data_IF_251773030253
#
_entry.id   IF_251773030253
#
_cell.length_a   1.000
_cell.length_b   1.000
_cell.length_c   1.000
_cell.angle_alpha   90.00
_cell.angle_beta   90.00
_cell.angle_gamma   90.00
#
_symmetry.space_group_name_H-M   'P 1'
#
loop_
_entity.id
_entity.type
_entity.pdbx_description
1 polymer ?
#
# COMPACT_ATOMS: atom_id res chain seq x y z
N UNK A 1 10.75 -21.24 -19.02
CA UNK A 1 9.26 -20.69 -20.00
C UNK A 1 7.89 -20.92 -18.45
N UNK A 2 7.88 -21.92 -18.11
CA UNK A 2 6.85 -21.93 -17.36
C UNK A 2 6.32 -20.67 -16.48
N UNK A 3 7.10 -20.39 -15.61
CA UNK A 3 6.82 -19.73 -14.62
C UNK A 3 6.16 -18.25 -15.37
N UNK A 4 7.23 -17.78 -16.46
CA UNK A 4 6.33 -16.40 -17.28
C UNK A 4 4.63 -16.99 -17.14
N UNK A 5 4.65 -18.13 -18.03
CA UNK A 5 2.89 -18.45 -18.36
C UNK A 5 2.11 -18.37 -16.84
N UNK A 6 2.69 -18.54 -15.84
CA UNK A 6 2.02 -18.56 -14.49
C UNK A 6 1.98 -17.20 -14.12
N UNK A 7 2.88 -16.84 -14.06
CA UNK A 7 2.68 -15.17 -13.90
C UNK A 7 1.39 -14.36 -14.67
N UNK A 8 1.46 -15.09 -15.69
CA UNK A 8 0.26 -13.93 -16.31
C UNK A 8 -0.99 -14.93 -16.39
N UNK A 9 -1.01 -16.00 -15.90
CA UNK A 9 -2.59 -16.21 -15.13
C UNK A 9 -2.80 -16.04 -13.83
N UNK A 10 -1.84 -15.61 -12.74
CA UNK A 10 -2.54 -15.16 -11.62
C UNK A 10 -2.55 -13.92 -11.82
N UNK A 11 -1.81 -13.12 -12.41
CA UNK A 11 -2.54 -11.37 -12.44
C UNK A 11 -3.53 -11.30 -13.32
N UNK A 12 -3.97 -11.69 -14.59
CA UNK A 12 -5.50 -11.58 -15.01
C UNK A 12 -6.57 -12.51 -13.99
N UNK A 13 -6.14 -13.58 -13.47
CA UNK A 13 -7.63 -13.88 -12.21
C UNK A 13 -7.29 -12.70 -10.95
N UNK A 14 -6.39 -11.90 -10.65
CA UNK A 14 -6.24 -11.10 -9.95
C UNK A 14 -7.04 -9.83 -10.55
N UNK A 15 -6.57 -9.54 -11.84
CA UNK A 15 -7.09 -8.11 -12.29
C UNK A 15 -8.68 -8.26 -12.99
N UNK A 16 -9.28 -9.61 -13.45
CA UNK A 16 -10.29 -10.07 -14.02
C UNK A 16 -11.25 -10.98 -13.21
N UNK A 17 -10.94 -11.43 -12.01
CA UNK A 17 -11.86 -12.20 -11.58
C UNK A 17 -11.64 -11.39 -9.71
N UNK A 18 -10.67 -11.55 -8.90
CA UNK A 18 -10.87 -10.99 -7.72
C UNK A 18 -10.72 -9.84 -7.73
N UNK A 19 -10.38 -9.24 -8.33
CA UNK A 19 -10.28 -7.46 -8.70
C UNK A 19 -12.11 -6.60 -8.26
N UNK A 20 -12.83 -7.11 -9.83
CA UNK A 20 -13.90 -6.60 -9.70
C UNK A 20 -14.82 -7.17 -8.79
N UNK A 21 -14.89 -8.58 -8.05
CA UNK A 21 -15.23 -8.60 -6.91
C UNK A 21 -14.94 -7.81 -5.69
N UNK A 22 -13.66 -7.25 -5.26
CA UNK A 22 -13.14 -6.47 -4.21
C UNK A 22 -14.03 -5.26 -4.43
N UNK A 23 -13.86 -4.43 -5.76
CA UNK A 23 -14.49 -3.61 -6.27
C UNK A 23 -15.89 -2.92 -6.30
N UNK A 24 -16.49 -4.17 -6.33
CA UNK A 24 -18.07 -4.49 -6.10
C UNK A 24 -18.26 -4.05 -4.74
N UNK A 25 -17.46 -5.00 -3.63
CA UNK A 25 -18.18 -5.22 -2.54
C UNK A 25 -17.52 -3.72 -1.56
N UNK A 26 -16.75 -2.79 -2.66
CA UNK A 26 -16.95 -1.64 -1.83
C UNK A 26 -17.53 -0.79 -2.30
N UNK A 27 -18.23 -0.85 -3.59
CA UNK A 27 -19.31 -0.33 -4.17
C UNK A 27 -20.22 -0.35 -3.72
N UNK A 28 -20.69 -1.52 -3.39
CA UNK A 28 -21.95 -1.73 -2.39
C UNK A 28 -22.31 -1.14 -1.03
N UNK A 29 -21.45 -0.30 -0.61
CA UNK A 29 -21.56 0.51 0.48
C UNK A 29 -22.30 2.07 -0.31
N UNK A 30 -21.84 2.28 -1.75
CA UNK A 30 -22.70 3.47 -2.10
C UNK A 30 -23.70 3.29 -2.28
N UNK A 31 -24.85 4.43 -2.09
CA UNK A 31 -26.49 4.38 -1.89
C UNK A 31 -26.53 3.99 -3.63
N UNK A 32 -27.63 3.55 -3.84
CA UNK A 32 -28.16 2.51 -5.21
C UNK A 32 -28.68 3.54 -5.90
N UNK A 33 -28.83 4.90 -5.46
CA UNK A 33 -29.00 5.90 -6.15
C UNK A 33 -27.80 6.84 -7.22
N UNK A 34 -26.46 6.69 -6.31
CA UNK A 34 -25.37 7.19 -6.14
C UNK A 34 -25.37 8.44 -6.30
N UNK A 35 -26.19 8.91 -5.13
CA UNK A 35 -26.29 10.06 -4.05
C UNK A 35 -25.61 10.71 -3.07
N UNK A 36 -24.72 9.49 -3.44
CA UNK A 36 -23.85 9.28 -1.81
C UNK A 36 -22.45 8.79 -1.81
N UNK A 37 -21.56 9.41 -2.08
CA UNK A 37 -19.90 8.46 -1.96
C UNK A 37 -19.80 8.02 -0.40
N UNK A 38 -19.12 6.94 -0.39
CA UNK A 38 -18.85 6.53 1.40
C UNK A 38 -17.04 5.49 1.00
N UNK A 39 -16.90 5.78 2.20
CA UNK A 39 -15.74 4.60 2.08
C UNK A 39 -16.17 4.17 2.83
N UNK A 40 -15.05 3.40 3.56
CA UNK A 40 -15.78 1.99 4.74
C UNK A 40 -16.25 2.68 5.98
N UNK A 41 -15.46 3.53 6.05
CA UNK A 41 -16.18 3.93 7.99
C UNK A 41 -16.96 5.11 7.50
N UNK A 42 -16.81 6.11 6.67
CA UNK A 42 -18.04 6.60 5.98
C UNK A 42 -18.47 6.11 5.40
N UNK A 43 -19.44 5.47 6.20
CA UNK A 43 -21.28 4.65 5.02
C UNK A 43 -22.31 4.60 5.45
N UNK A 44 -23.11 4.51 5.35
CA UNK A 44 -24.55 3.91 6.21
C UNK A 44 -24.71 2.88 7.38
N UNK A 45 -23.51 1.99 7.41
CA UNK A 45 -23.32 0.93 8.02
C UNK A 45 -21.63 0.64 8.51
N UNK A 46 -21.20 1.19 9.34
CA UNK A 46 -19.87 0.88 10.17
C UNK A 46 -19.53 -0.31 9.64
N UNK A 47 -20.56 -1.47 10.02
CA UNK A 47 -20.32 -3.15 10.46
C UNK A 47 -20.49 -3.75 8.77
N UNK A 48 -21.29 -2.71 8.04
CA UNK A 48 -20.96 -3.21 6.82
C UNK A 48 -19.59 -3.09 6.01
N UNK A 49 -19.01 -1.68 6.03
CA UNK A 49 -17.89 -1.01 5.67
C UNK A 49 -17.07 -2.44 6.31
N UNK A 50 -16.64 -2.32 7.28
CA UNK A 50 -15.80 -3.18 8.23
C UNK A 50 -15.85 -4.72 7.38
N UNK A 51 -17.19 -5.25 7.05
CA UNK A 51 -17.53 -6.18 6.44
C UNK A 51 -16.92 -6.61 4.84
N UNK A 52 -16.73 -5.41 4.04
CA UNK A 52 -16.02 -4.93 2.81
C UNK A 52 -14.98 -4.87 2.86
N UNK A 53 -14.18 -4.02 4.03
CA UNK A 53 -12.96 -4.21 3.90
C UNK A 53 -12.08 -5.61 4.39
N UNK A 54 -12.74 -6.25 5.06
CA UNK A 54 -12.48 -7.59 5.19
C UNK A 54 -13.00 -9.01 4.06
N UNK A 55 -13.68 -8.63 3.69
CA UNK A 55 -14.04 -9.43 2.21
C UNK A 55 -13.08 -8.39 1.01
N UNK A 56 -12.67 -7.75 0.94
CA UNK A 56 -11.56 -7.06 0.09
C UNK A 56 -10.44 -7.89 0.48
N UNK A 57 -9.83 -7.92 1.82
CA UNK A 57 -8.21 -8.53 1.88
C UNK A 57 -8.14 -9.90 2.06
N UNK A 58 -9.68 -10.39 2.18
CA UNK A 58 -9.85 -12.31 1.83
C UNK A 58 -9.13 -12.18 0.72
N UNK A 59 -10.17 -11.54 -0.35
CA UNK A 59 -9.87 -11.49 -1.63
C UNK A 59 -8.59 -11.74 -2.16
N UNK A 60 -7.42 -10.36 -1.56
CA UNK A 60 -6.42 -9.82 -1.74
C UNK A 60 -5.64 -11.32 -1.49
N UNK A 61 -5.55 -11.86 -0.70
CA UNK A 61 -4.40 -12.49 0.16
C UNK A 61 -5.34 -13.95 -0.83
N UNK A 62 -6.45 -14.33 -0.65
CA UNK A 62 -6.92 -15.62 -2.06
C UNK A 62 -5.85 -15.45 -3.07
N UNK A 63 -5.59 -14.58 -3.60
CA UNK A 63 -4.86 -13.99 -4.90
C UNK A 63 -3.12 -14.09 -4.42
N UNK A 64 -3.34 -13.50 -3.60
CA UNK A 64 -1.72 -13.16 -3.15
C UNK A 64 -0.85 -14.89 -2.82
N UNK A 65 -1.76 -15.60 -2.12
CA UNK A 65 -1.30 -16.51 -1.31
C UNK A 65 -0.87 -17.91 -2.69
N UNK A 66 -2.15 -17.80 -3.50
CA UNK A 66 -2.48 -18.90 -5.01
C UNK A 66 -1.00 -17.94 -5.68
N UNK A 67 -1.10 -17.00 -5.80
CA UNK A 67 0.71 -15.83 -6.75
C UNK A 67 2.09 -15.98 -6.10
N UNK A 68 2.00 -16.63 -4.56
CA UNK A 68 3.09 -16.58 -3.93
C UNK A 68 3.71 -18.40 -4.27
N UNK A 69 2.63 -19.01 -3.69
CA UNK A 69 2.78 -20.74 -4.25
C UNK A 69 2.78 -20.95 -5.86
N UNK A 70 2.08 -20.54 -6.49
CA UNK A 70 2.70 -20.69 -8.64
C UNK A 70 3.88 -19.64 -8.62
N UNK A 71 4.34 -19.05 -8.34
CA UNK A 71 5.34 -18.12 -8.49
C UNK A 71 6.19 -17.81 -7.43
N UNK A 72 6.18 -16.78 -6.46
CA UNK A 72 7.18 -16.37 -5.86
C UNK A 72 6.18 -15.21 -4.84
N UNK A 73 6.65 -15.07 -3.75
CA UNK A 73 6.24 -14.37 -2.70
C UNK A 73 6.44 -12.90 -3.19
N UNK A 74 7.21 -11.94 -4.30
CA UNK A 74 7.21 -11.23 -4.63
C UNK A 74 5.97 -10.97 -5.72
N UNK A 75 5.61 -11.57 -6.31
CA UNK A 75 4.39 -12.02 -7.44
C UNK A 75 2.96 -12.10 -6.29
N UNK A 76 3.13 -12.74 -5.43
CA UNK A 76 2.06 -12.47 -4.02
C UNK A 76 1.31 -11.56 -3.63
N UNK A 77 2.58 -10.50 -3.27
CA UNK A 77 2.61 -9.33 -2.80
C UNK A 77 1.84 -8.45 -4.36
N UNK A 78 2.77 -8.69 -5.16
CA UNK A 78 1.85 -7.66 -6.34
C UNK A 78 0.69 -8.23 -6.54
N UNK A 79 -0.11 -9.30 -6.47
CA UNK A 79 -1.00 -9.84 -7.23
C UNK A 79 -2.31 -9.15 -5.90
N UNK A 80 -1.78 -9.51 -4.56
CA UNK A 80 -2.27 -9.00 -3.56
C UNK A 80 -2.67 -7.39 -3.71
N UNK A 81 -1.68 -6.51 -4.22
CA UNK A 81 -1.82 -5.37 -4.55
C UNK A 81 -2.79 -5.07 -5.28
N UNK A 82 -2.69 -5.30 -6.59
CA UNK A 82 -3.74 -5.66 -7.59
C UNK A 82 -5.39 -5.71 -7.23
N UNK A 83 -5.73 -6.66 -6.11
CA UNK A 83 -6.97 -6.48 -5.97
C UNK A 83 -7.24 -5.64 -4.81
N UNK A 84 -6.50 -5.07 -4.35
CA UNK A 84 -6.52 -3.99 -2.84
C UNK A 84 -6.66 -2.63 -3.85
N UNK A 85 -5.90 -2.81 -5.04
CA UNK A 85 -6.93 -1.23 -5.75
C UNK A 85 -7.65 -1.47 -6.34
N UNK A 86 -8.71 -2.56 -7.02
CA UNK A 86 -9.46 -2.58 -7.49
C UNK A 86 -10.53 -2.19 -6.17
N UNK A 87 -10.26 -2.48 -4.94
CA UNK A 87 -11.25 -2.10 -3.54
C UNK A 87 -11.23 -0.45 -3.72
N UNK A 88 -10.04 -0.16 -4.07
CA UNK A 88 -10.17 1.36 -4.11
C UNK A 88 -10.38 1.96 -4.95
N UNK A 89 -10.57 1.76 -6.27
CA UNK A 89 -11.35 1.90 -7.32
C UNK A 89 -12.46 1.99 -7.22
N UNK A 90 -13.28 0.53 -6.40
CA UNK A 90 -14.75 0.67 -6.32
C UNK A 90 -14.90 1.14 -4.70
N UNK A 91 -14.36 2.10 -4.00
CA UNK A 91 -14.82 2.80 -2.99
C UNK A 91 -15.32 4.04 -3.26
N UNK A 92 -15.69 4.80 -2.64
CA UNK A 92 -16.19 6.01 -2.83
C UNK A 92 -15.10 7.25 -2.92
N UNK A 93 -15.13 8.25 -3.24
CA UNK A 93 -14.14 9.70 -3.09
C UNK A 93 -14.12 10.12 -1.71
N UNK A 94 -12.97 10.59 -0.89
CA UNK A 94 -12.97 10.81 0.50
C UNK A 94 -13.51 12.17 0.28
N UNK A 95 -13.40 13.00 -0.93
CA UNK A 95 -14.47 14.44 -0.53
C UNK A 95 -15.56 14.03 -0.87
N UNK A 96 -16.07 13.60 -1.52
CA UNK A 96 -17.39 13.17 -1.72
C UNK A 96 -18.24 12.52 -0.71
N UNK A 97 -17.62 11.97 0.07
CA UNK A 97 -18.01 11.35 1.16
C UNK A 97 -17.97 12.30 2.26
N UNK A 98 -17.18 13.07 2.46
CA UNK A 98 -16.70 14.47 3.68
C UNK A 98 -18.14 15.61 3.44
N UNK A 99 -18.57 15.91 1.89
CA UNK A 99 -19.51 16.60 1.52
C UNK A 99 -21.07 16.25 2.46
N UNK A 100 -21.08 14.68 2.18
CA UNK A 100 -22.21 13.78 2.66
C UNK A 100 -22.05 13.84 4.42
N UNK A 101 -21.19 14.26 5.25
CA UNK A 101 -20.61 14.01 6.63
C UNK A 101 -19.44 15.01 6.42
N UNK A 102 -19.67 16.79 7.03
CA UNK A 102 -18.59 17.60 6.59
C UNK A 102 -18.47 17.89 8.40
N UNK A 103 -18.19 16.68 9.05
CA UNK A 103 -18.29 16.71 10.68
C UNK A 103 -16.55 16.22 11.44
N UNK A 104 -15.61 16.87 11.77
CA UNK A 104 -14.47 16.74 12.22
C UNK A 104 -14.67 15.10 12.63
N UNK A 105 -15.25 14.50 13.36
CA UNK A 105 -15.73 13.17 13.57
C UNK A 105 -15.10 12.50 12.14
N UNK A 106 -15.88 12.72 10.98
CA UNK A 106 -15.32 11.78 9.90
C UNK A 106 -14.04 11.84 9.21
N UNK A 107 -13.37 13.30 9.96
CA UNK A 107 -11.47 13.05 9.77
C UNK A 107 -11.09 11.44 10.61
N UNK A 108 -11.60 11.88 11.70
CA UNK A 108 -11.00 10.18 12.89
C UNK A 108 -11.64 8.78 11.98
N UNK A 109 -12.82 8.98 11.54
CA UNK A 109 -13.13 7.61 11.36
C UNK A 109 -12.14 7.55 10.00
N UNK A 110 -11.70 8.20 9.09
CA UNK A 110 -10.93 7.95 8.08
C UNK A 110 -9.61 7.57 8.80
N UNK A 111 -8.99 8.40 9.54
CA UNK A 111 -7.80 7.99 10.38
C UNK A 111 -8.20 6.34 10.87
N UNK A 112 -8.94 5.98 11.64
CA UNK A 112 -9.27 4.59 11.97
C UNK A 112 -9.60 3.57 10.78
N UNK A 113 -9.95 4.45 9.33
CA UNK A 113 -9.89 3.18 8.20
C UNK A 113 -8.45 3.08 7.84
N UNK A 114 -7.91 4.35 8.04
CA UNK A 114 -6.57 3.98 7.78
C UNK A 114 -5.32 2.49 8.36
N UNK A 115 -5.46 2.98 9.85
CA UNK A 115 -5.33 2.34 10.58
C UNK A 115 -5.67 0.38 10.83
N UNK A 116 -7.15 0.31 10.27
CA UNK A 116 -7.77 -1.00 9.85
C UNK A 116 -7.29 -1.73 8.78
N UNK A 117 -6.55 -0.88 7.54
CA UNK A 117 -6.42 -1.12 6.40
C UNK A 117 -4.46 -1.68 6.71
N UNK A 118 -4.24 -0.94 7.34
CA UNK A 118 -2.77 -1.01 7.82
C UNK A 118 -2.46 -2.17 8.65
N UNK A 119 -3.51 -2.42 9.44
CA UNK A 119 -3.27 -3.99 10.56
C UNK A 119 -4.09 -5.08 9.11
N UNK A 120 -4.97 -5.04 8.52
CA UNK A 120 -5.38 -5.61 7.47
C UNK A 120 -4.04 -6.32 6.38
N UNK A 121 -3.37 -5.24 6.02
CA UNK A 121 -2.29 -5.14 5.08
C UNK A 121 -1.25 -6.21 5.77
N UNK A 122 -0.81 -5.34 6.69
CA UNK A 122 0.18 -6.44 7.74
C UNK A 122 -0.15 -7.71 7.84
N UNK A 123 -1.02 -8.38 8.46
CA UNK A 123 -2.04 -9.84 8.61
C UNK A 123 -1.94 -10.25 7.17
N UNK A 124 -2.31 -9.80 6.03
CA UNK A 124 -2.07 -10.60 5.01
C UNK A 124 -0.52 -10.65 4.49
N UNK A 125 0.34 -9.48 4.63
CA UNK A 125 1.54 -9.75 4.22
C UNK A 125 2.03 -11.23 5.22
N UNK A 126 2.08 -11.49 6.50
CA UNK A 126 2.65 -12.26 7.36
C UNK A 126 2.16 -13.84 7.01
N UNK A 127 0.58 -13.65 6.43
CA UNK A 127 -0.15 -15.23 6.10
C UNK A 127 0.50 -15.26 4.64
N UNK A 128 1.18 -14.45 3.56
CA UNK A 128 1.90 -14.59 2.22
C UNK A 128 3.39 -15.32 2.72
N UNK A 129 4.04 -14.67 3.84
CA UNK A 129 4.89 -15.09 3.86
C UNK A 129 5.50 -16.47 4.64
N UNK A 130 5.02 -16.25 5.44
CA UNK A 130 4.25 -18.25 6.07
C UNK A 130 3.89 -19.33 5.07
N UNK A 131 3.07 -18.68 4.03
CA UNK A 131 2.84 -19.86 2.76
C UNK A 131 3.73 -20.04 1.60
N UNK A 132 5.13 -19.01 1.72
CA UNK A 132 6.67 -19.07 1.08
C UNK A 132 7.11 -19.48 1.92
N UNK A 133 7.01 -19.98 3.00
CA UNK A 133 8.28 -20.30 3.67
C UNK A 133 8.12 -22.01 4.05
N UNK A 134 6.97 -22.64 3.02
CA UNK A 134 6.70 -24.27 3.01
C UNK A 134 7.06 -24.32 1.22
N UNK A 135 7.73 -23.34 0.58
CA UNK A 135 8.38 -23.69 -0.51
C UNK A 135 10.17 -23.73 -0.08
N UNK A 136 10.88 -24.13 -0.97
CA UNK A 136 11.69 -24.26 -0.78
C UNK A 136 13.04 -23.12 -1.16
N UNK A 137 12.84 -22.12 -1.74
CA UNK A 137 12.83 -21.34 -2.66
C UNK A 137 13.03 -19.77 -1.52
N UNK A 138 13.83 -19.56 -1.04
CA UNK A 138 14.25 -18.62 -0.23
C UNK A 138 14.49 -17.21 -1.04
N UNK A 139 13.39 -16.84 -1.14
CA UNK A 139 13.75 -15.23 -2.26
C UNK A 139 13.80 -14.56 -1.04
N UNK A 140 15.28 -13.86 -0.97
CA UNK A 140 15.36 -13.33 0.47
C UNK A 140 14.73 -11.44 0.65
N UNK A 141 13.88 -11.36 -0.46
CA UNK A 141 13.06 -10.37 -0.12
C UNK A 141 12.20 -9.73 1.08
N UNK A 142 11.45 -10.54 1.81
CA UNK A 142 10.75 -10.82 2.76
C UNK A 142 10.32 -11.87 3.68
N UNK A 143 12.30 -11.57 4.86
CA UNK A 143 11.35 -12.45 5.98
C UNK A 143 10.71 -11.38 7.13
N UNK A 144 9.29 -11.82 7.09
CA UNK A 144 8.58 -10.88 7.72
C UNK A 144 8.51 -11.30 9.25
N UNK A 145 8.45 -13.08 9.25
CA UNK A 145 8.44 -13.19 10.77
C UNK A 145 9.86 -12.63 11.70
N UNK A 146 10.67 -12.48 10.93
CA UNK A 146 12.04 -12.23 11.79
C UNK A 146 11.72 -10.34 11.74
N UNK A 147 11.67 -9.94 10.93
CA UNK A 147 11.07 -8.05 10.10
C UNK A 147 10.42 -7.53 11.31
N UNK A 148 9.08 -8.21 11.45
CA UNK A 148 7.92 -7.51 12.57
C UNK A 148 8.92 -7.79 13.88
N UNK A 149 9.19 -8.32 14.51
CA UNK A 149 9.61 -8.98 15.88
C UNK A 149 10.89 -8.42 15.82
N UNK A 150 12.21 -7.85 14.89
CA UNK A 150 13.62 -7.80 15.06
C UNK A 150 13.74 -5.93 15.11
N UNK A 151 12.64 -5.36 14.00
CA UNK A 151 12.17 -3.91 14.17
C UNK A 151 11.62 -3.70 15.69
N UNK A 152 11.27 -4.39 16.38
CA UNK A 152 11.05 -3.70 17.82
C UNK A 152 12.22 -3.56 18.53
N UNK A 153 13.16 -4.56 18.32
CA UNK A 153 14.13 -5.21 19.04
C UNK A 153 15.93 -4.82 19.18
N UNK A 154 16.24 -4.54 17.64
CA UNK A 154 17.75 -4.36 17.46
C UNK A 154 18.01 -3.50 16.49
N UNK A 155 16.90 -3.18 15.44
CA UNK A 155 17.28 -2.11 14.18
C UNK A 155 16.23 -1.45 13.94
N UNK A 156 15.43 -0.46 15.59
CA UNK A 156 14.63 0.30 15.44
C UNK A 156 14.94 1.90 14.37
N UNK A 157 15.89 2.19 15.10
CA UNK A 157 16.71 3.20 14.32
C UNK A 157 16.93 3.48 12.85
N UNK A 158 17.29 2.08 11.80
CA UNK A 158 17.02 2.41 10.57
C UNK A 158 15.85 1.65 10.10
N UNK A 159 14.86 0.70 10.79
CA UNK A 159 13.66 0.64 10.59
C UNK A 159 12.60 2.44 10.37
N UNK A 160 12.81 2.98 11.51
CA UNK A 160 12.23 3.76 12.15
C UNK A 160 12.26 5.22 10.56
N UNK A 161 14.00 4.93 9.99
CA UNK A 161 13.75 5.79 8.91
C UNK A 161 14.08 5.55 7.59
N UNK A 162 13.45 4.17 7.61
CA UNK A 162 13.20 3.71 6.51
C UNK A 162 11.16 3.88 6.19
N UNK A 163 10.81 3.76 7.35
CA UNK A 163 9.49 4.41 7.47
C UNK A 163 9.14 5.42 7.36
N UNK A 164 9.91 6.65 7.75
CA UNK A 164 10.09 8.02 7.40
C UNK A 164 10.23 7.97 5.85
N UNK A 165 11.10 7.55 5.74
CA UNK A 165 11.24 7.17 3.88
C UNK A 165 10.03 7.09 2.97
N UNK A 166 9.31 5.68 3.27
CA UNK A 166 8.22 5.30 2.83
C UNK A 166 7.19 6.32 2.89
N UNK A 167 7.04 7.01 4.39
CA UNK A 167 6.05 8.20 4.46
C UNK A 167 6.17 9.58 3.74
N UNK A 168 7.24 9.93 3.70
CA UNK A 168 7.38 11.58 3.12
C UNK A 168 7.78 11.38 1.93
N UNK A 169 8.33 10.36 1.10
CA UNK A 169 8.40 10.58 -0.48
C UNK A 169 7.08 9.96 -1.08
N UNK A 170 6.27 9.04 -0.49
CA UNK A 170 4.79 9.19 -0.66
C UNK A 170 3.78 10.19 -0.91
N UNK A 171 4.18 10.92 0.21
CA UNK A 171 3.24 11.72 0.28
C UNK A 171 3.67 13.33 -0.28
N UNK A 172 4.88 13.15 -0.64
CA UNK A 172 5.41 14.52 -1.32
C UNK A 172 5.66 13.96 -3.20
N UNK A 173 5.53 12.53 -4.12
CA UNK A 173 5.29 12.05 -4.92
C UNK A 173 3.64 12.44 -5.14
N UNK A 174 2.64 11.43 -4.28
CA UNK A 174 1.37 11.88 -4.45
C UNK A 174 0.98 13.71 -4.28
N UNK A 175 1.39 14.53 -3.44
CA UNK A 175 0.99 15.57 -3.87
C UNK A 175 1.29 15.97 -4.98
N UNK A 176 2.36 15.82 -5.67
CA UNK A 176 3.13 16.65 -7.18
C UNK A 176 1.63 15.64 -8.13
N UNK A 177 1.55 14.65 -7.89
CA UNK A 177 0.70 13.62 -8.76
C UNK A 177 -0.96 13.79 -8.80
N UNK A 178 -1.47 14.05 -7.73
CA UNK A 178 -2.72 13.96 -7.33
C UNK A 178 -3.35 15.54 -7.24
N UNK A 179 -4.13 15.85 -8.40
CA UNK A 179 -4.71 17.41 -8.34
C UNK A 179 -6.33 16.81 -8.21
N UNK A 180 -7.06 15.86 -8.17
CA UNK A 180 -8.18 15.23 -7.62
C UNK A 180 -8.59 14.63 -7.10
N UNK A 181 -10.14 14.39 -6.12
CA UNK A 181 -10.00 13.60 -4.84
C UNK A 181 -10.80 12.21 -6.37
N UNK A 182 -10.27 11.86 -7.89
CA UNK A 182 -10.63 11.20 -8.71
C UNK A 182 -9.96 9.77 -8.26
N UNK A 183 -10.80 8.65 -8.10
CA UNK A 183 -10.45 7.31 -7.36
C UNK A 183 -9.54 7.04 -8.45
N UNK A 184 -9.18 7.38 -9.83
CA UNK A 184 -8.00 7.06 -10.61
C UNK A 184 -6.77 7.39 -10.93
N UNK A 185 -7.16 8.78 -10.07
CA UNK A 185 -5.61 9.71 -9.64
C UNK A 185 -4.93 9.12 -8.55
N UNK A 186 -6.20 9.05 -7.66
CA UNK A 186 -5.49 8.33 -5.95
C UNK A 186 -5.06 6.91 -6.10
N UNK A 187 -5.62 6.33 -7.04
CA UNK A 187 -4.97 5.09 -7.41
C UNK A 187 -3.59 5.15 -7.88
N UNK A 188 -3.74 6.00 -8.93
CA UNK A 188 -2.14 6.09 -9.84
C UNK A 188 -1.02 6.86 -8.86
N UNK A 189 -1.54 8.01 -8.21
CA UNK A 189 -0.61 8.63 -7.30
C UNK A 189 -0.38 7.99 -6.08
N UNK A 190 -0.90 6.82 -5.40
CA UNK A 190 -0.84 5.69 -4.55
C UNK A 190 0.12 5.15 -5.31
N UNK A 191 0.40 4.54 -6.17
CA UNK A 191 1.19 3.73 -6.92
C UNK A 191 2.52 3.98 -7.19
N UNK A 192 2.44 5.34 -8.07
CA UNK A 192 3.71 6.25 -8.31
C UNK A 192 4.74 6.61 -7.10
N UNK A 193 3.77 7.31 -5.64
CA UNK A 193 4.32 7.63 -4.60
C UNK A 193 5.22 6.55 -4.11
N UNK A 194 4.60 5.18 -4.20
CA UNK A 194 5.09 3.93 -3.32
C UNK A 194 6.14 3.61 -4.10
N UNK A 195 6.07 3.78 -5.41
CA UNK A 195 7.36 3.20 -6.41
C UNK A 195 8.42 4.36 -6.46
N UNK A 196 7.99 5.25 -6.16
CA UNK A 196 9.31 6.58 -5.80
C UNK A 196 10.01 6.24 -4.58
N UNK A 197 9.10 5.79 -2.95
CA UNK A 197 9.35 5.71 -1.91
C UNK A 197 10.07 4.32 -1.60
N UNK A 198 9.89 3.09 -3.02
CA UNK A 198 10.57 2.10 -3.08
C UNK A 198 11.96 1.84 -3.59
N UNK A 199 12.13 3.13 -4.70
CA UNK A 199 13.31 3.57 -4.79
C UNK A 199 14.28 3.90 -3.78
N UNK A 200 13.94 5.01 -3.41
CA UNK A 200 14.55 5.38 -2.08
C UNK A 200 15.32 4.45 -1.32
N UNK A 201 13.92 3.70 -0.52
CA UNK A 201 14.10 2.50 0.47
C UNK A 201 15.46 1.65 -0.25
N UNK A 202 15.21 1.17 -1.26
CA UNK A 202 15.86 0.38 -1.53
C UNK A 202 17.53 0.69 -2.04
N UNK A 203 17.29 2.18 -2.05
CA UNK A 203 18.90 2.16 -2.46
C UNK A 203 19.36 2.52 -0.91
N UNK A 204 18.58 2.68 -0.29
CA UNK A 204 19.22 2.86 1.62
C UNK A 204 19.53 1.66 2.01
N UNK A 205 18.42 0.29 1.45
CA UNK A 205 18.87 -0.80 1.93
C UNK A 205 20.09 -1.38 1.55
N UNK A 206 20.21 -1.06 0.13
CA UNK A 206 21.40 -1.76 -0.49
C UNK A 206 23.10 -1.13 -0.14
N UNK A 207 22.89 0.24 0.52
CA UNK A 207 24.21 0.53 1.13
C UNK A 207 24.23 0.77 2.60
N UNK A 208 23.15 0.02 3.14
CA UNK A 208 23.65 -0.88 4.56
C UNK A 208 23.89 -1.93 4.21
N UNK A 209 23.60 -2.84 3.52
CA UNK A 209 24.17 -4.17 3.00
C UNK A 209 25.24 -4.27 2.69
N UNK A 210 25.87 -3.29 1.84
CA UNK A 210 27.11 -3.30 0.94
C UNK A 210 28.26 -2.90 2.75
N UNK A 211 27.33 -2.19 3.56
CA UNK A 211 28.06 -1.89 4.87
C UNK A 211 28.15 -3.30 6.11
N UNK A 212 27.11 -3.64 5.82
CA UNK A 212 26.87 -5.11 6.84
C UNK A 212 27.95 -6.45 6.17
N UNK A 213 27.75 -6.08 4.48
CA UNK A 213 28.84 -7.39 4.35
C UNK A 213 29.88 -7.42 5.27
N UNK A 214 30.05 -6.44 5.49
CA UNK A 214 32.15 -6.36 6.28
C UNK A 214 31.67 -6.60 7.98
N UNK A 215 30.20 -6.69 8.16
CA UNK A 215 30.05 -6.59 9.71
C UNK A 215 29.02 -7.98 10.33
N UNK A 216 28.61 -8.70 9.21
CA UNK A 216 28.34 -10.06 9.47
C UNK A 216 26.72 -9.92 10.41
N UNK A 217 26.33 -8.74 10.02
CA UNK A 217 25.25 -8.15 10.82
C UNK A 217 23.55 -8.51 9.26
N UNK A 218 22.45 -8.60 10.18
CA UNK A 218 21.34 -9.33 9.28
C UNK A 218 20.59 -8.03 8.24
N UNK A 219 20.30 -8.71 6.52
CA UNK A 219 19.85 -7.13 6.18
C UNK A 219 18.45 -6.82 6.70
N UNK A 220 18.08 -5.63 6.19
CA UNK A 220 16.87 -4.95 6.84
C UNK A 220 15.55 -5.36 5.17
N UNK A 221 14.86 -5.45 5.60
CA UNK A 221 13.49 -5.87 4.93
C UNK A 221 13.26 -4.52 4.33
N UNK A 222 12.32 -4.64 2.80
CA UNK A 222 11.21 -3.41 2.37
C UNK A 222 10.14 -2.99 2.89
N UNK A 223 9.63 -3.66 3.94
CA UNK A 223 8.52 -3.67 4.57
C UNK A 223 8.55 -2.49 5.35
N UNK A 224 8.80 -2.20 6.22
CA UNK A 224 9.51 -0.89 6.93
C UNK A 224 8.85 0.32 5.92
N UNK A 225 9.46 0.33 4.73
CA UNK A 225 9.17 1.54 3.47
C UNK A 225 7.64 1.26 3.22
N UNK A 226 7.13 -0.06 3.06
CA UNK A 226 5.61 0.11 3.08
C UNK A 226 4.85 0.03 4.28
N UNK A 227 5.16 -0.03 5.37
CA UNK A 227 4.95 0.72 6.52
C UNK A 227 4.34 2.12 6.14
N UNK A 228 5.45 2.46 5.98
CA UNK A 228 5.54 3.98 5.84
C UNK A 228 4.73 4.68 4.66
N UNK A 229 4.03 4.04 3.75
CA UNK A 229 3.67 4.15 2.57
C UNK A 229 2.63 4.17 2.92
N UNK A 230 1.81 3.26 3.68
CA UNK A 230 0.52 3.25 4.20
C UNK A 230 0.06 4.04 5.55
N UNK A 231 1.11 4.15 6.06
CA UNK A 231 1.04 5.60 7.12
C UNK A 231 0.25 6.51 6.70
N UNK A 232 0.31 6.94 5.47
CA UNK A 232 -0.13 8.05 4.70
C UNK A 232 -1.48 8.22 4.77
N UNK A 233 -2.36 6.95 4.77
CA UNK A 233 -3.51 6.92 5.17
C UNK A 233 -4.20 6.76 6.48
N UNK A 234 -3.44 7.35 7.64
CA UNK A 234 -3.41 8.02 8.73
C UNK A 234 -2.77 9.29 8.96
N UNK A 235 -1.56 9.35 8.56
CA UNK A 235 -1.46 10.68 8.50
C UNK A 235 -2.31 11.69 7.92
N UNK A 236 -2.73 11.97 6.53
CA UNK A 236 -3.10 12.38 6.16
C UNK A 236 -4.52 13.37 6.77
N UNK A 237 -5.64 12.35 7.01
CA UNK A 237 -6.76 13.16 8.54
C UNK A 237 -6.33 13.00 9.40
N UNK A 238 -5.05 13.10 10.15
CA UNK A 238 -4.70 13.42 11.22
C UNK A 238 -4.29 14.67 11.01
N UNK A 239 -3.11 15.16 10.09
CA UNK A 239 -2.96 16.26 10.24
C UNK A 239 -4.15 17.08 9.80
N UNK A 240 -5.01 16.90 8.49
CA UNK A 240 -6.01 17.99 8.47
C UNK A 240 -6.54 18.06 9.67
N UNK A 241 -6.65 17.40 10.80
CA UNK A 241 -7.43 17.46 12.21
C UNK A 241 -6.86 18.94 12.62
N UNK A 242 -5.03 18.80 12.79
CA UNK A 242 -4.52 19.48 13.71
C UNK A 242 -3.67 20.97 12.80
N UNK A 243 -4.37 21.29 11.81
CA UNK A 243 -4.13 22.26 10.82
C UNK A 243 -5.07 23.90 11.40
N UNK A 244 -4.67 24.43 11.82
CA UNK A 244 -5.76 25.50 11.56
C UNK A 244 -6.48 26.31 10.90
N UNK A 245 -8.03 26.44 11.18
CA UNK A 245 -8.80 26.03 10.39
C UNK A 245 -9.38 25.33 10.02
N UNK A 246 -9.42 23.81 10.62
CA UNK A 246 -10.79 22.89 10.85
C UNK A 246 -11.23 22.67 10.08
N UNK A 247 -12.68 23.56 9.82
CA UNK A 247 -13.69 23.67 8.67
C UNK A 247 -13.35 23.88 7.60
N UNK A 248 -12.12 25.07 7.29
CA UNK A 248 -12.10 25.69 6.01
C UNK A 248 -11.03 24.23 5.18
N UNK A 249 -10.36 23.49 5.84
CA UNK A 249 -9.48 22.10 5.41
C UNK A 249 -10.33 20.98 5.27
N UNK A 250 -12.17 20.74 5.93
CA UNK A 250 -12.92 20.23 5.52
C UNK A 250 -13.35 20.39 4.15
N UNK A 251 -13.57 21.40 4.16
CA UNK A 251 -14.12 22.03 2.66
C UNK A 251 -13.57 22.09 1.92
N UNK A 252 -12.10 22.20 1.67
CA UNK A 252 -10.81 22.29 0.96
C UNK A 252 -10.82 20.88 0.19
N UNK A 253 -10.97 19.97 1.02
CA UNK A 253 -11.34 18.39 1.38
C UNK A 253 -12.35 18.52 0.25
N UNK A 254 -13.47 18.84 1.02
CA UNK A 254 -14.55 18.35 0.08
C UNK A 254 -14.42 18.65 -1.36
N UNK A 255 -14.11 20.33 -1.60
CA UNK A 255 -13.64 20.74 -2.83
C UNK A 255 -13.10 20.21 -3.69
N UNK A 256 -12.36 19.37 -3.41
CA UNK A 256 -10.87 18.76 -3.78
C UNK A 256 -9.94 19.65 -4.18
N UNK A 257 -9.79 20.81 -3.58
CA UNK A 257 -8.63 21.77 -3.01
C UNK A 257 -7.82 21.53 -2.30
N UNK A 258 -7.96 20.83 -1.54
CA UNK A 258 -6.75 20.09 -0.74
C UNK A 258 -5.54 19.09 -1.36
N UNK A 259 -4.65 19.26 -0.54
CA UNK A 259 -3.63 18.44 -1.47
C UNK A 259 -3.81 17.34 -1.41
N UNK A 260 -3.19 16.76 -2.22
CA UNK A 260 -3.79 15.44 -2.55
C UNK A 260 -4.00 14.27 -1.48
N UNK A 261 -2.89 14.43 -1.02
CA UNK A 261 -2.45 13.46 -0.02
C UNK A 261 -3.98 12.99 1.51
N UNK A 262 -4.04 14.30 0.97
CA UNK A 262 -5.40 14.18 2.27
C UNK A 262 -6.50 13.95 1.30
N UNK A 263 -6.51 13.32 0.36
CA UNK A 263 -8.00 13.16 -0.19
C UNK A 263 -8.12 11.79 -0.93
N UNK A 264 -6.70 11.17 -0.38
CA UNK A 264 -6.82 9.47 -1.41
C UNK A 264 -7.21 8.80 0.00
N UNK A 265 -8.03 7.60 -0.35
CA UNK A 265 -9.02 6.86 0.40
C UNK A 265 -7.58 5.78 0.83
N UNK A 266 -8.05 5.05 1.91
CA UNK A 266 -7.14 3.98 2.82
C UNK A 266 -6.55 2.97 1.92
N UNK A 267 -7.58 2.76 1.02
CA UNK A 267 -7.37 1.69 0.08
C UNK A 267 -6.02 1.98 -0.79
N UNK A 268 -6.31 3.25 -1.33
CA UNK A 268 -5.43 3.79 -2.56
C UNK A 268 -3.99 3.66 -2.23
N UNK A 269 -4.04 4.39 -0.50
CA UNK A 269 -2.27 4.06 -0.08
C UNK A 269 -1.94 2.64 0.18
N UNK A 270 -2.78 1.23 0.65
CA UNK A 270 -2.40 0.22 0.75
C UNK A 270 -1.93 -0.64 -0.93
N UNK A 271 -2.79 -0.21 -1.95
CA UNK A 271 -2.58 -0.92 -3.25
C UNK A 271 -1.52 -0.30 -3.53
N UNK A 272 -1.42 0.69 -3.31
CA UNK A 272 0.10 1.84 -4.00
C UNK A 272 1.46 1.11 -3.42
N UNK A 273 1.15 1.11 -1.78
CA UNK A 273 2.21 0.77 -1.28
C UNK A 273 2.95 -1.15 -1.53
N UNK A 274 1.82 -1.80 -1.68
CA UNK A 274 1.49 -3.46 -2.61
C UNK A 274 2.42 -3.37 -3.45
N UNK A 275 1.99 -2.98 -4.44
CA UNK A 275 2.20 -2.75 -6.03
C UNK A 275 3.70 -1.88 -6.23
N UNK A 276 3.57 -0.72 -5.78
CA UNK A 276 4.81 0.40 -6.19
C UNK A 276 5.91 -0.04 -5.32
N UNK A 277 5.89 -0.20 -4.17
CA UNK A 277 7.25 -0.53 -3.55
C UNK A 277 7.82 -1.97 -4.49
N UNK A 278 7.50 -2.93 -4.32
CA UNK A 278 8.20 -3.82 -4.91
C UNK A 278 8.90 -3.58 -6.32
N UNK A 279 7.93 -2.70 -7.12
CA UNK A 279 8.18 -2.35 -8.41
C UNK A 279 9.45 -1.30 -8.43
N UNK A 280 9.57 -0.35 -7.32
CA UNK A 280 10.52 0.47 -7.42
C UNK A 280 11.94 -0.24 -6.95
N UNK A 281 11.76 -0.90 -5.99
CA UNK A 281 12.45 -1.39 -5.28
C UNK A 281 13.11 -2.37 -6.43
N UNK A 282 12.15 -3.14 -7.18
CA UNK A 282 13.25 -3.97 -8.37
C UNK A 282 13.61 -2.98 -9.47
N UNK A 283 13.95 -1.70 -9.64
CA UNK A 283 14.65 -1.19 -10.41
C UNK A 283 15.95 -0.59 -10.03
N UNK A 284 15.76 -0.95 -8.51
CA UNK A 284 17.52 -0.46 -7.86
C UNK A 284 18.36 -1.81 -7.89
N UNK A 285 17.57 -3.04 -7.81
CA UNK A 285 18.36 -3.93 -8.38
C UNK A 285 18.57 -4.36 -9.21
N UNK A 286 17.81 -4.65 -10.34
CA UNK A 286 18.12 -4.25 -11.99
C UNK A 286 19.75 -3.29 -12.42
N UNK A 287 19.26 -2.13 -11.43
CA UNK A 287 20.15 -1.00 -11.92
C UNK A 287 21.87 -1.71 -11.64
N UNK A 288 22.01 -2.20 -9.83
CA UNK A 288 23.00 -2.37 -9.47
C UNK A 288 23.68 -3.54 -10.65
N UNK A 289 22.65 -4.70 -10.39
CA UNK A 289 23.55 -5.92 -11.40
C UNK A 289 24.15 -5.47 -12.92
N UNK A 290 23.18 -4.67 -13.51
CA UNK A 290 23.95 -3.85 -14.58
C UNK A 290 25.47 -3.46 -14.16
N UNK A 291 25.87 -2.82 -13.14
CA UNK A 291 27.21 -2.09 -13.28
C UNK A 291 28.15 -3.43 -12.79
N UNK A 292 27.97 -4.23 -11.81
CA UNK A 292 28.65 -5.18 -11.32
C UNK A 292 29.06 -6.12 -12.65
N UNK A 293 28.38 -6.15 -13.97
CA UNK A 293 28.41 -7.01 -15.12
C UNK A 293 29.69 -6.08 -16.08
N UNK A 294 29.54 -4.74 -15.85
CA UNK A 294 30.13 -3.98 -16.77
C UNK A 294 31.74 -3.56 -15.63
N UNK A 295 31.33 -3.74 -14.79
CA UNK A 295 32.70 -3.33 -14.02
C UNK A 295 33.97 -5.08 -14.05
N UNK A 296 33.12 -5.86 -14.37
CA UNK A 296 33.72 -7.21 -13.92
C UNK A 296 34.00 -7.63 -15.41
N UNK A 297 33.77 -7.13 -16.46
CA UNK A 297 34.05 -6.58 -18.26
C UNK A 297 35.05 -5.68 -18.66
N UNK A 298 35.64 -4.90 -17.28
CA UNK A 298 36.78 -3.96 -18.01
C UNK A 298 37.82 -4.16 -16.64
#
# INVERSE_FOLDING_TARGET
MKNAVWIWIVRVISLSVLGPIAGGLMSSLRASDGSTHATALISGSVVGGLGALIGVFFLAMLGGVFATKAVSLREGVLNMGLVVAWGAWGSGRVGEALRGAPESGSLVMLAVEGAVVLVLSLAALAVLTKASGESEERDECVELNGAVLKVIKSEFLPSAALVGVGLVVSMIVVWLQVQSDLSGQAVWGGFVGAAGAGVLGGMLLKNHSLKNERSGEADLSLVPVMVGVMLGAVAGPMVAMVMPGGGKILEAIASGEAPGWMMMSSLAWAGGALIGTPIGYSWVESSVERQQVHSAAA
#
